data_IF_026101670936
#
_entry.id   IF_026101670936
#
_cell.length_a   1.000
_cell.length_b   1.000
_cell.length_c   1.000
_cell.angle_alpha   90.00
_cell.angle_beta   90.00
_cell.angle_gamma   90.00
#
_symmetry.space_group_name_H-M   'P 1'
#
loop_
_entity.id
_entity.type
_entity.pdbx_description
1 polymer ?
#
# COMPACT_ATOMS: atom_id res chain seq x y z
N UNK A 1 17.34 -0.04 9.39
CA UNK A 1 15.98 0.86 9.31
C UNK A 1 15.36 1.22 10.24
N UNK A 2 14.62 2.10 10.51
CA UNK A 2 14.41 3.14 11.28
C UNK A 2 12.87 2.97 11.44
N UNK A 3 11.70 3.16 12.16
CA UNK A 3 10.61 3.28 12.22
C UNK A 3 9.88 4.32 11.33
N UNK A 4 8.85 4.35 10.59
CA UNK A 4 8.66 5.11 9.82
C UNK A 4 7.72 6.50 10.44
N UNK A 5 7.32 6.54 11.38
CA UNK A 5 6.36 7.05 12.42
C UNK A 5 7.74 7.91 13.52
N UNK A 6 7.85 7.27 14.42
CA UNK A 6 8.97 7.90 15.41
C UNK A 6 10.43 7.71 15.37
N UNK A 7 11.08 7.37 14.30
CA UNK A 7 12.37 7.30 13.62
C UNK A 7 13.27 6.31 14.47
N UNK A 8 12.33 5.49 15.45
CA UNK A 8 13.39 4.94 16.28
C UNK A 8 13.94 3.80 15.72
N UNK A 9 15.00 2.99 15.87
CA UNK A 9 15.87 1.90 15.18
C UNK A 9 15.56 0.97 16.01
N UNK A 10 14.88 0.72 16.90
CA UNK A 10 14.62 -0.24 17.92
C UNK A 10 13.22 -0.95 17.38
N UNK A 11 13.60 -1.96 16.58
CA UNK A 11 12.85 -2.32 15.43
C UNK A 11 12.78 -4.03 15.84
N UNK A 12 11.96 -4.69 16.51
CA UNK A 12 11.82 -5.95 16.70
C UNK A 12 11.10 -7.08 15.59
N UNK A 13 11.89 -7.88 14.67
CA UNK A 13 11.56 -8.93 14.41
C UNK A 13 10.33 -9.62 14.84
N UNK A 14 8.93 -9.28 13.89
CA UNK A 14 7.73 -9.33 15.07
C UNK A 14 7.27 -11.08 13.64
N UNK A 15 7.66 -11.08 12.47
CA UNK A 15 7.09 -12.11 11.36
C UNK A 15 8.09 -12.12 10.48
N UNK A 16 8.48 -13.42 9.92
CA UNK A 16 9.45 -13.28 8.78
C UNK A 16 8.73 -14.71 7.99
N UNK A 17 8.48 -14.26 6.43
CA UNK A 17 7.85 -15.19 6.00
C UNK A 17 8.78 -15.76 4.65
N UNK A 18 10.22 -15.36 4.95
CA UNK A 18 10.64 -15.60 4.00
C UNK A 18 11.47 -15.00 2.87
N UNK A 19 11.48 -15.73 1.65
CA UNK A 19 11.81 -14.89 0.20
C UNK A 19 10.79 -15.52 -0.58
N UNK A 20 9.78 -14.26 -1.18
CA UNK A 20 8.86 -14.61 -1.97
C UNK A 20 9.05 -13.49 -3.54
N UNK A 21 7.91 -14.06 -4.73
CA UNK A 21 8.12 -13.32 -5.59
C UNK A 21 7.25 -12.03 -5.15
N UNK A 22 7.02 -10.81 -5.81
CA UNK A 22 5.90 -9.85 -5.94
C UNK A 22 4.63 -10.39 -5.63
N UNK A 23 3.69 -9.98 -5.12
CA UNK A 23 1.96 -10.52 -5.15
C UNK A 23 1.86 -9.73 -6.84
N UNK A 24 1.03 -10.28 -7.20
CA UNK A 24 0.57 -9.51 -8.83
C UNK A 24 1.39 -9.76 -9.87
N UNK A 25 2.83 -10.70 -9.39
CA UNK A 25 3.04 -11.07 -10.68
C UNK A 25 3.07 -11.75 -11.63
N UNK A 26 2.17 -12.05 -12.80
CA UNK A 26 1.73 -13.24 -13.42
C UNK A 26 2.47 -13.83 -14.60
N UNK A 27 3.55 -14.43 -14.00
CA UNK A 27 4.31 -15.18 -15.27
C UNK A 27 3.93 -15.65 -17.14
N UNK A 28 4.00 -15.32 -17.47
CA UNK A 28 3.34 -15.90 -18.74
C UNK A 28 3.60 -17.74 -19.27
N UNK A 29 5.05 -17.83 -18.08
CA UNK A 29 4.81 -19.48 -18.45
C UNK A 29 5.53 -19.81 -17.38
N UNK A 30 5.89 -21.36 -17.16
CA UNK A 30 6.40 -21.89 -15.64
C UNK A 30 8.13 -21.46 -16.00
N UNK A 31 8.84 -21.67 -16.69
CA UNK A 31 10.25 -20.89 -17.25
C UNK A 31 10.19 -19.47 -17.04
N UNK A 32 9.26 -18.36 -16.86
CA UNK A 32 9.40 -17.39 -16.60
C UNK A 32 8.85 -17.09 -15.13
N UNK A 33 8.34 -18.20 -14.58
CA UNK A 33 7.98 -17.74 -13.28
C UNK A 33 9.12 -18.48 -12.10
N UNK A 34 9.89 -19.66 -12.29
CA UNK A 34 11.31 -20.13 -11.88
C UNK A 34 12.23 -18.93 -11.57
N UNK A 35 12.13 -17.97 -12.76
CA UNK A 35 13.21 -16.86 -12.71
C UNK A 35 12.67 -15.25 -12.18
N UNK A 36 11.40 -15.57 -11.34
CA UNK A 36 10.60 -14.68 -10.92
C UNK A 36 11.68 -13.79 -9.48
N UNK A 37 12.00 -12.59 -9.72
CA UNK A 37 12.66 -11.76 -8.77
C UNK A 37 11.92 -12.19 -7.55
N UNK A 38 12.64 -12.53 -6.32
CA UNK A 38 12.40 -12.91 -5.17
C UNK A 38 12.44 -11.88 -4.22
N UNK A 39 12.07 -11.63 -3.07
CA UNK A 39 12.25 -10.14 -2.06
C UNK A 39 11.98 -10.83 -0.48
N UNK A 40 12.66 -10.33 0.10
CA UNK A 40 12.90 -11.15 1.64
C UNK A 40 11.69 -10.19 2.35
N UNK A 41 10.14 -11.08 2.73
CA UNK A 41 9.02 -10.61 3.48
C UNK A 41 9.42 -10.62 4.56
N UNK A 42 9.43 -9.61 5.60
CA UNK A 42 9.83 -9.57 7.01
C UNK A 42 9.31 -8.12 7.20
N UNK A 43 8.39 -8.37 8.35
CA UNK A 43 7.04 -7.13 8.95
C UNK A 43 8.20 -7.21 10.71
N UNK A 44 8.48 -5.93 11.07
CA UNK A 44 8.56 -5.61 12.69
C UNK A 44 7.89 -4.86 13.32
N UNK A 45 8.03 -5.17 14.50
CA UNK A 45 7.28 -4.05 15.14
C UNK A 45 8.36 -2.83 15.78
N UNK A 46 8.03 -1.77 16.30
CA UNK A 46 8.72 -1.01 16.82
C UNK A 46 8.38 -0.77 18.13
N UNK A 47 9.31 -1.09 18.82
CA UNK A 47 9.97 -1.06 20.31
C UNK A 47 9.14 -0.03 21.18
N UNK A 48 9.31 1.09 20.60
CA UNK A 48 8.87 2.73 20.93
C UNK A 48 7.59 3.18 20.94
N UNK A 49 7.06 3.11 19.68
CA UNK A 49 5.52 3.26 19.23
C UNK A 49 4.72 2.00 18.56
N UNK A 50 5.13 0.78 18.57
CA UNK A 50 4.02 -0.10 18.77
C UNK A 50 4.28 -0.18 17.05
N UNK A 51 4.17 0.60 16.23
CA UNK A 51 3.90 0.78 14.83
C UNK A 51 4.12 -0.69 14.78
N UNK A 52 3.47 -1.75 13.38
CA UNK A 52 4.08 -2.73 12.99
C UNK A 52 4.30 -2.20 11.15
N UNK A 53 5.57 -3.33 10.89
CA UNK A 53 5.80 -1.72 9.63
C UNK A 53 6.68 -3.28 8.57
N UNK A 54 6.51 -3.36 7.37
CA UNK A 54 7.63 -3.95 6.55
C UNK A 54 8.69 -3.13 7.37
N UNK A 55 10.24 -4.28 6.94
CA UNK A 55 11.56 -4.01 7.41
C UNK A 55 12.25 -3.75 6.00
N UNK A 56 11.82 -4.94 5.03
CA UNK A 56 12.69 -5.20 4.29
C UNK A 56 11.86 -4.01 2.38
N UNK A 57 11.77 -3.05 2.00
CA UNK A 57 10.87 -1.97 1.65
C UNK A 57 11.51 -2.25 0.07
N UNK A 58 10.73 -2.34 -0.55
CA UNK A 58 10.93 -2.59 -2.49
C UNK A 58 10.85 -1.58 -2.98
N UNK A 59 11.54 -0.39 -3.60
CA UNK A 59 11.29 0.57 -4.11
C UNK A 59 10.05 0.63 -5.09
N UNK A 60 9.75 1.35 -5.61
CA UNK A 60 8.51 1.43 -6.05
C UNK A 60 8.71 0.99 -7.54
N UNK A 61 10.11 1.54 -8.38
CA UNK A 61 9.83 1.10 -9.96
C UNK A 61 10.21 -0.39 -9.83
N UNK A 62 10.77 -0.94 -9.01
CA UNK A 62 10.88 -2.45 -8.65
C UNK A 62 9.85 -3.29 -8.65
N UNK A 63 8.43 -2.49 -8.11
CA UNK A 63 7.40 -2.97 -7.91
C UNK A 63 6.19 -2.89 -8.68
N UNK A 64 6.11 -1.22 -9.54
CA UNK A 64 5.39 -1.13 -10.39
C UNK A 64 5.77 -0.75 -11.80
N UNK A 65 7.20 -0.56 -12.43
CA UNK A 65 7.55 0.03 -13.13
C UNK A 65 8.59 -1.48 -13.71
N UNK A 66 8.95 -2.35 -13.24
CA UNK A 66 9.83 -3.19 -13.65
C UNK A 66 8.73 -4.51 -13.90
N UNK A 67 7.16 -4.43 -13.01
CA UNK A 67 6.70 -5.59 -13.67
C UNK A 67 5.08 -4.89 -13.75
N UNK A 68 4.18 -5.58 -15.05
CA UNK A 68 3.31 -5.13 -15.16
C UNK A 68 2.20 -5.28 -14.27
N UNK A 69 2.06 -3.59 -13.08
CA UNK A 69 1.17 -4.10 -12.44
C UNK A 69 -0.02 -3.66 -13.07
N UNK A 70 -0.95 -4.65 -13.67
CA UNK A 70 -2.22 -4.68 -14.57
C UNK A 70 -3.53 -4.04 -13.28
N UNK A 71 -3.62 -3.62 -12.38
CA UNK A 71 -4.68 -3.38 -11.41
C UNK A 71 -5.03 -1.92 -11.78
N UNK A 72 -5.49 -1.93 -12.16
CA UNK A 72 -5.80 -0.33 -12.37
C UNK A 72 -7.50 0.05 -11.93
N UNK A 73 -7.44 0.73 -11.25
CA UNK A 73 -8.71 1.08 -10.60
C UNK A 73 -10.12 1.14 -11.13
N UNK A 74 -9.76 2.25 -12.09
CA UNK A 74 -10.82 2.59 -13.49
C UNK A 74 -10.97 2.17 -14.65
N UNK A 75 -10.78 0.53 -14.65
CA UNK A 75 -10.72 -0.32 -15.91
C UNK A 75 -12.95 -0.73 -16.12
N UNK A 76 -13.13 -0.54 -15.12
CA UNK A 76 -14.29 -1.02 -15.51
C UNK A 76 -15.41 0.35 -15.06
N UNK A 77 -16.33 0.70 -15.90
CA UNK A 77 -17.25 1.66 -15.93
C UNK A 77 -18.08 1.58 -14.84
N UNK A 78 -18.31 0.54 -13.80
CA UNK A 78 -18.85 0.00 -12.29
C UNK A 78 -18.21 0.91 -11.41
N UNK A 79 -16.38 0.58 -11.16
CA UNK A 79 -15.38 1.06 -10.73
C UNK A 79 -15.60 2.40 -11.15
N UNK A 80 -15.49 3.32 -12.44
CA UNK A 80 -15.47 5.08 -12.43
C UNK A 80 -16.54 5.58 -11.86
N UNK A 81 -18.11 4.90 -11.92
CA UNK A 81 -19.19 5.27 -11.85
C UNK A 81 -19.05 5.65 -10.05
N UNK A 82 -18.79 4.47 -9.37
CA UNK A 82 -18.51 4.38 -7.71
C UNK A 82 -17.15 5.50 -7.09
N UNK A 83 -16.17 5.84 -7.96
CA UNK A 83 -15.61 6.52 -7.42
C UNK A 83 -15.94 7.78 -7.40
N UNK A 84 -16.52 8.12 -8.80
CA UNK A 84 -17.71 9.22 -8.79
C UNK A 84 -18.24 9.94 -7.87
N UNK A 85 -19.17 8.78 -7.46
CA UNK A 85 -20.23 8.82 -7.03
C UNK A 85 -19.80 9.00 -5.17
N UNK A 86 -18.95 8.74 -5.46
CA UNK A 86 -18.20 8.73 -3.40
C UNK A 86 -17.25 9.72 -3.34
N UNK A 87 -16.37 10.39 -4.63
CA UNK A 87 -16.46 11.85 -4.75
C UNK A 87 -17.58 12.73 -4.45
N UNK A 88 -18.54 12.72 -5.08
CA UNK A 88 -19.77 13.70 -4.76
C UNK A 88 -20.27 13.52 -3.33
N UNK A 89 -20.30 12.32 -2.88
CA UNK A 89 -20.72 12.07 -1.72
C UNK A 89 -19.65 12.86 -0.14
N UNK A 90 -18.13 12.90 -0.92
CA UNK A 90 -17.64 13.38 0.44
C UNK A 90 -17.33 15.07 0.14
N UNK A 91 -17.63 15.37 -1.42
CA UNK A 91 -17.67 16.97 -1.48
C UNK A 91 -19.19 17.08 -0.80
N UNK A 92 -20.07 16.83 -0.35
CA UNK A 92 -21.32 17.26 0.22
C UNK A 92 -21.20 17.48 1.83
N UNK A 93 -20.41 16.01 2.54
CA UNK A 93 -20.01 16.06 3.95
C UNK A 93 -18.63 17.16 4.04
N UNK A 94 -17.78 17.60 2.92
CA UNK A 94 -16.83 18.49 3.32
C UNK A 94 -17.59 19.63 3.10
N UNK A 95 -18.60 20.23 2.42
CA UNK A 95 -19.53 21.33 2.21
C UNK A 95 -20.48 21.63 3.71
N UNK A 96 -20.88 20.40 4.49
CA UNK A 96 -21.34 20.33 5.42
C UNK A 96 -20.71 21.08 6.14
N UNK A 97 -19.34 20.60 6.78
CA UNK A 97 -18.40 20.65 7.79
C UNK A 97 -17.70 22.14 7.59
N UNK A 98 -17.77 22.95 6.40
CA UNK A 98 -17.21 23.90 6.28
C UNK A 98 -18.69 25.18 6.67
N UNK A 99 -19.84 24.90 6.35
CA UNK A 99 -20.93 25.54 6.98
C UNK A 99 -20.82 25.72 8.24
N UNK A 100 -20.79 24.63 9.04
CA UNK A 100 -21.06 24.38 10.34
C UNK A 100 -19.63 25.04 11.30
N UNK A 101 -18.11 25.40 10.26
CA UNK A 101 -16.76 26.06 11.05
C UNK A 101 -17.62 27.41 10.72
N UNK A 102 -18.31 28.03 9.70
CA UNK A 102 -18.79 29.29 9.80
C UNK A 102 -19.97 30.01 10.53
N UNK A 103 -20.47 28.98 11.09
CA UNK A 103 -21.87 29.07 12.30
C UNK A 103 -21.50 29.57 13.58
N UNK A 104 -20.17 29.33 14.11
CA UNK A 104 -19.69 28.95 15.34
C UNK A 104 -20.26 27.82 16.06
N UNK A 105 -20.58 27.01 16.06
CA UNK A 105 -21.53 26.15 16.07
C UNK A 105 -20.30 25.23 16.73
#
# INVERSE_FOLDING_TARGET
MSCLVCKSKNIALFFNLGILPLSDYFAANKSAASKANCFPLKVGRCSNCGLVQNINIISADKRYVDNEYSYISANSKFAVNHWLNYCKFVKKILQVCIKCEKLNL
#
